data_IF_384828774018
#
_entry.id   IF_384828774018
#
_cell.length_a   1.000
_cell.length_b   1.000
_cell.length_c   1.000
_cell.angle_alpha   90.00
_cell.angle_beta   90.00
_cell.angle_gamma   90.00
#
_symmetry.space_group_name_H-M   'P 1'
#
loop_
_entity.id
_entity.type
_entity.pdbx_description
1 polymer ?
#
# COMPACT_ATOMS: atom_id res chain seq x y z
N UNK A 1 -27.13 3.55 2.99
CA UNK A 1 -26.17 3.62 2.44
C UNK A 1 -25.04 3.35 2.16
N UNK A 2 -24.23 4.24 2.90
CA UNK A 2 -22.63 3.59 3.16
C UNK A 2 -22.33 1.95 3.25
N UNK A 3 -22.87 1.54 4.60
CA UNK A 3 -23.30 0.29 5.15
C UNK A 3 -23.67 -0.90 3.99
N UNK A 4 -24.69 -0.52 3.40
CA UNK A 4 -25.40 -1.63 1.98
C UNK A 4 -24.33 -1.13 1.19
N UNK A 5 -23.70 -0.55 0.22
CA UNK A 5 -22.59 -0.03 -0.48
C UNK A 5 -21.32 -1.14 0.16
N UNK A 6 -20.65 -1.42 0.55
CA UNK A 6 -19.62 -1.46 1.76
C UNK A 6 -19.26 -2.71 2.55
N UNK A 7 -20.04 -2.24 3.67
CA UNK A 7 -20.43 -3.32 4.79
C UNK A 7 -20.95 -4.70 4.86
N UNK A 8 -22.20 -3.94 4.06
CA UNK A 8 -23.67 -5.18 4.82
C UNK A 8 -23.92 -4.81 6.32
N UNK A 9 -25.32 -5.24 6.23
CA UNK A 9 -25.52 -4.77 7.44
C UNK A 9 -26.77 -6.32 7.82
N UNK A 10 -26.42 -6.50 9.65
CA UNK A 10 -28.18 -7.46 9.84
C UNK A 10 -29.04 -7.41 9.64
N UNK A 11 -29.66 -8.34 9.06
CA UNK A 11 -31.45 -8.86 9.31
C UNK A 11 -31.67 -9.48 9.76
N UNK A 12 -32.83 -9.65 10.41
CA UNK A 12 -34.14 -10.39 11.15
C UNK A 12 -33.59 -12.08 10.72
N UNK A 13 -33.39 -12.21 9.39
CA UNK A 13 -33.01 -13.85 9.09
C UNK A 13 -31.27 -13.89 8.56
N UNK A 14 -30.72 -12.93 8.79
CA UNK A 14 -28.90 -13.01 8.64
C UNK A 14 -28.48 -11.99 7.78
N UNK A 15 -27.42 -12.12 7.74
CA UNK A 15 -26.17 -10.84 7.25
C UNK A 15 -26.83 -10.02 5.63
N UNK A 16 -27.51 -9.01 5.19
CA UNK A 16 -26.79 -8.88 4.02
C UNK A 16 -25.62 -8.31 3.40
N UNK A 17 -25.37 -8.91 2.47
CA UNK A 17 -24.09 -9.04 1.55
C UNK A 17 -23.66 -7.77 1.13
N UNK A 18 -22.34 -6.94 1.40
CA UNK A 18 -22.36 -5.47 0.77
C UNK A 18 -22.57 -5.03 -0.55
N UNK A 19 -22.85 -4.43 -1.30
CA UNK A 19 -22.74 -4.59 -2.87
C UNK A 19 -20.98 -4.37 -3.33
N UNK A 20 -20.34 -4.10 -2.60
CA UNK A 20 -19.05 -4.30 -3.38
C UNK A 20 -18.49 -4.72 -1.95
N UNK A 21 -18.11 -6.14 -1.85
CA UNK A 21 -17.38 -7.35 -0.81
C UNK A 21 -16.29 -6.45 -0.11
N UNK A 22 -16.16 -6.41 1.01
CA UNK A 22 -15.06 -5.39 1.52
C UNK A 22 -13.36 -6.26 1.43
N UNK A 23 -13.35 -7.62 0.65
CA UNK A 23 -12.41 -8.49 0.09
C UNK A 23 -12.01 -6.95 -1.32
N UNK A 24 -13.09 -7.21 -1.69
CA UNK A 24 -12.23 -5.99 -3.10
C UNK A 24 -11.87 -5.09 -2.78
N UNK A 25 -12.10 -4.11 -1.76
CA UNK A 25 -12.09 -2.81 -1.01
C UNK A 25 -10.90 -2.34 -0.27
N UNK A 26 -10.88 -3.55 0.77
CA UNK A 26 -10.43 -3.46 2.17
C UNK A 26 -8.57 -3.72 1.72
N UNK A 27 -7.38 -3.23 2.28
CA UNK A 27 -6.05 -3.13 2.38
C UNK A 27 -5.92 -4.02 3.28
N UNK A 28 -6.90 -4.75 4.52
CA UNK A 28 -6.67 -6.00 5.06
C UNK A 28 -5.17 -6.51 5.53
N UNK A 29 -5.49 -7.57 3.70
CA UNK A 29 -3.87 -8.40 3.47
C UNK A 29 -2.81 -7.86 3.11
N UNK A 30 -2.72 -6.46 2.47
CA UNK A 30 -1.64 -5.56 2.43
C UNK A 30 -1.15 -5.52 4.02
N UNK A 31 -1.81 -5.09 4.72
CA UNK A 31 -1.60 -4.67 6.38
C UNK A 31 -0.89 -6.07 7.13
N UNK A 32 -1.68 -7.27 6.59
CA UNK A 32 -1.30 -8.53 7.44
C UNK A 32 0.24 -9.15 6.77
N UNK A 33 0.18 -8.76 5.17
CA UNK A 33 1.48 -8.98 4.76
C UNK A 33 2.71 -7.89 5.22
N UNK A 34 2.40 -6.83 6.17
CA UNK A 34 3.12 -5.83 5.93
C UNK A 34 3.90 -5.32 4.43
N UNK A 35 2.59 -5.02 3.49
CA UNK A 35 3.39 -4.44 2.46
C UNK A 35 2.86 -2.97 2.53
N UNK A 36 3.14 -2.00 1.26
CA UNK A 36 2.83 -0.31 1.53
C UNK A 36 1.65 -0.40 1.31
N UNK A 37 1.05 0.39 2.27
CA UNK A 37 -0.35 1.32 1.70
C UNK A 37 -0.59 1.94 1.01
N UNK A 38 0.43 2.58 0.62
CA UNK A 38 0.34 3.31 -0.75
C UNK A 38 1.35 2.63 -2.10
N UNK A 39 0.65 3.19 -3.32
CA UNK A 39 1.63 3.37 -4.68
C UNK A 39 3.08 4.15 -4.73
N UNK A 40 3.57 5.03 -3.75
CA UNK A 40 4.44 5.62 -3.51
C UNK A 40 5.26 6.02 -4.13
N UNK A 41 6.31 4.21 -3.65
CA UNK A 41 7.41 3.76 -3.70
C UNK A 41 7.38 3.08 -5.70
N UNK A 42 6.34 3.18 -6.15
CA UNK A 42 6.01 2.99 -7.70
C UNK A 42 5.98 4.40 -8.40
N UNK A 43 5.37 4.83 -8.01
CA UNK A 43 5.55 6.42 -8.34
C UNK A 43 6.96 7.37 -7.83
N UNK A 44 7.42 7.06 -7.36
CA UNK A 44 9.11 7.73 -7.02
C UNK A 44 10.00 6.54 -8.19
N UNK A 45 9.22 6.11 -8.12
CA UNK A 45 10.55 4.50 -9.34
C UNK A 45 9.94 5.13 -10.78
N UNK A 46 8.95 5.68 -11.33
CA UNK A 46 8.36 5.75 -12.38
C UNK A 46 8.58 7.23 -12.80
N UNK A 47 8.83 8.13 -11.49
CA UNK A 47 9.48 9.99 -11.71
C UNK A 47 10.93 10.02 -12.14
N UNK A 48 11.99 9.03 -11.48
CA UNK A 48 13.08 8.31 -11.32
C UNK A 48 13.52 7.89 -13.04
N UNK A 49 12.71 6.99 -13.39
CA UNK A 49 13.11 6.63 -14.79
C UNK A 49 12.90 7.43 -15.94
N UNK A 50 11.41 7.93 -15.91
CA UNK A 50 11.19 9.05 -16.42
C UNK A 50 12.27 10.45 -16.41
N UNK A 51 13.05 10.78 -15.44
CA UNK A 51 13.82 11.58 -15.22
C UNK A 51 15.70 10.94 -16.15
N UNK A 52 15.30 9.62 -16.08
CA UNK A 52 16.62 8.65 -16.66
C UNK A 52 16.76 9.51 -18.08
N UNK A 53 15.13 8.92 -18.20
CA UNK A 53 14.94 9.18 -19.95
C UNK A 53 15.15 10.10 -20.69
N UNK A 54 14.76 11.64 -19.72
CA UNK A 54 15.03 12.85 -19.73
C UNK A 54 14.44 13.34 -21.49
N UNK A 55 13.75 12.77 -22.14
CA UNK A 55 13.22 13.69 -23.54
C UNK A 55 11.88 12.76 -23.38
N UNK A 56 11.34 13.74 -24.19
CA UNK A 56 10.08 13.47 -24.68
C UNK A 56 9.88 12.22 -25.78
N UNK A 57 10.16 12.47 -26.51
CA UNK A 57 10.52 11.17 -27.72
C UNK A 57 11.74 11.13 -28.01
N UNK A 58 11.99 10.01 -27.01
CA UNK A 58 13.85 9.27 -27.00
C UNK A 58 13.62 7.74 -28.72
N UNK A 59 14.67 8.00 -29.06
CA UNK A 59 14.83 7.26 -29.67
C UNK A 59 15.07 5.77 -29.56
N UNK A 60 14.14 4.36 -30.11
CA UNK A 60 14.00 3.20 -29.82
C UNK A 60 15.55 2.80 -29.04
N UNK A 61 16.34 3.38 -29.91
CA UNK A 61 17.91 2.92 -29.03
C UNK A 61 18.35 3.67 -27.96
N UNK A 62 17.77 4.18 -27.57
CA UNK A 62 18.09 5.61 -26.55
C UNK A 62 17.04 4.93 -25.10
N UNK A 63 16.25 4.15 -25.89
CA UNK A 63 14.93 3.94 -24.62
C UNK A 63 15.53 2.29 -24.23
N UNK A 64 15.78 1.98 -24.95
CA UNK A 64 16.76 0.44 -24.73
C UNK A 64 17.81 0.92 -23.73
N UNK A 65 18.82 1.82 -24.36
CA UNK A 65 19.69 1.68 -23.08
C UNK A 65 19.73 2.24 -21.92
N UNK A 66 18.66 2.80 -21.37
CA UNK A 66 17.76 3.25 -20.14
C UNK A 66 17.42 2.28 -19.36
N UNK A 67 16.75 1.29 -20.38
CA UNK A 67 16.07 -0.10 -19.78
C UNK A 67 16.99 -0.98 -19.37
N UNK A 68 17.77 -0.74 -19.91
CA UNK A 68 19.09 -1.99 -19.54
C UNK A 68 19.98 -1.15 -18.22
N UNK A 69 19.81 0.12 -18.12
CA UNK A 69 20.84 0.82 -17.27
C UNK A 69 19.72 0.59 -15.90
N UNK A 70 18.52 0.84 -16.13
CA UNK A 70 17.67 0.75 -15.24
C UNK A 70 17.17 -0.81 -14.25
N UNK A 71 17.13 -1.77 -15.57
CA UNK A 71 17.64 -3.05 -14.83
C UNK A 71 19.00 -3.74 -14.23
N UNK A 72 19.95 -2.95 -15.09
CA UNK A 72 21.40 -2.95 -13.56
C UNK A 72 21.57 -2.32 -12.77
N UNK A 73 20.68 -1.54 -12.48
CA UNK A 73 20.38 -0.53 -11.39
C UNK A 73 19.52 -1.48 -10.15
N UNK A 74 18.49 -1.84 -10.58
CA UNK A 74 17.75 -2.70 -9.67
C UNK A 74 18.46 -4.24 -9.57
N UNK A 75 18.82 -4.58 -10.35
CA UNK A 75 19.90 -5.91 -10.14
C UNK A 75 20.98 -6.09 -9.06
N UNK A 76 21.38 -5.12 -8.99
CA UNK A 76 22.62 -4.48 -7.87
C UNK A 76 21.85 -3.93 -6.91
N UNK A 77 20.72 -3.27 -6.70
CA UNK A 77 19.71 -3.58 -5.33
C UNK A 77 19.25 -4.62 -4.68
N UNK A 78 19.02 -5.51 -5.56
CA UNK A 78 18.54 -7.01 -5.17
C UNK A 78 19.78 -7.68 -4.40
N UNK A 79 20.92 -7.76 -4.87
CA UNK A 79 22.15 -8.31 -4.59
C UNK A 79 22.41 -7.39 -3.48
N UNK A 80 22.35 -6.12 -3.04
CA UNK A 80 22.52 -5.47 -2.09
C UNK A 80 21.52 -6.28 -0.90
N UNK A 81 20.52 -6.31 -1.36
CA UNK A 81 19.41 -6.83 0.10
C UNK A 81 19.87 -7.97 0.15
N UNK A 82 20.19 -9.21 -0.89
CA UNK A 82 20.43 -10.57 -0.64
C UNK A 82 21.75 -10.54 -0.01
N UNK A 83 22.74 -9.97 0.18
CA UNK A 83 23.83 -9.58 0.88
C UNK A 83 23.61 -8.95 2.08
N UNK A 84 21.98 -8.72 2.85
CA UNK A 84 21.77 -8.44 4.00
C UNK A 84 21.70 -6.85 4.18
N UNK A 85 22.12 -6.17 3.21
CA UNK A 85 22.27 -4.29 3.21
C UNK A 85 20.39 -4.06 3.73
N UNK A 86 20.02 -3.04 4.74
CA UNK A 86 18.75 -2.87 5.04
C UNK A 86 18.28 -1.94 3.77
N UNK A 87 17.20 -1.97 3.86
CA UNK A 87 16.71 -0.74 2.78
C UNK A 87 16.22 0.24 4.11
N UNK A 88 16.25 1.90 3.17
CA UNK A 88 16.06 2.77 3.85
C UNK A 88 15.12 2.91 4.74
N UNK A 89 15.24 2.98 5.85
CA UNK A 89 14.27 3.59 7.06
C UNK A 89 13.11 3.89 6.60
N UNK A 90 11.51 3.60 6.56
CA UNK A 90 10.72 4.61 6.61
C UNK A 90 10.49 5.58 7.73
N UNK A 91 10.24 6.60 7.53
CA UNK A 91 9.89 7.74 8.64
C UNK A 91 8.98 7.00 9.81
N UNK A 92 9.48 7.40 10.94
CA UNK A 92 9.23 6.85 12.25
C UNK A 92 7.66 6.97 12.18
N UNK A 93 6.76 8.46 11.88
CA UNK A 93 5.96 8.42 11.88
C UNK A 93 4.50 7.80 10.98
N UNK A 94 5.57 7.12 9.74
CA UNK A 94 4.64 5.98 9.44
C UNK A 94 5.22 4.57 10.07
N UNK A 95 6.12 4.29 9.97
CA UNK A 95 6.28 2.57 11.41
C UNK A 95 5.02 3.15 12.40
N UNK A 96 4.76 3.99 12.74
CA UNK A 96 4.17 4.43 14.35
C UNK A 96 2.72 4.10 13.73
N UNK A 97 2.17 4.52 12.83
CA UNK A 97 0.96 4.60 12.46
C UNK A 97 0.75 3.35 11.28
N UNK A 98 1.28 2.54 11.07
CA UNK A 98 1.41 1.01 10.00
C UNK A 98 1.34 -0.12 11.32
N UNK A 99 1.79 0.44 12.45
CA UNK A 99 2.40 -0.56 13.93
C UNK A 99 0.66 -0.57 14.70
N UNK A 100 0.41 1.02 14.73
CA UNK A 100 -1.04 1.12 15.77
C UNK A 100 -2.19 0.14 14.55
N UNK A 101 -2.08 0.27 13.32
CA UNK A 101 -3.15 0.11 12.16
C UNK A 101 -3.01 -1.73 12.19
N UNK A 102 -2.11 -2.01 12.39
CA UNK A 102 -2.01 -3.97 12.82
C UNK A 102 -2.57 -4.15 13.30
N UNK A 103 -2.32 -3.88 14.50
CA UNK A 103 -2.63 -3.86 15.96
C UNK A 103 -4.01 -4.15 16.22
N UNK A 104 -5.10 -2.82 15.51
CA UNK A 104 -6.20 -2.67 15.34
C UNK A 104 -7.18 -3.80 14.51
N UNK A 105 -6.43 -4.13 13.76
CA UNK A 105 -6.51 -5.24 12.76
C UNK A 105 -6.16 -6.90 13.31
N UNK A 106 -5.70 -6.67 13.87
CA UNK A 106 -5.34 -8.10 14.73
C UNK A 106 -6.38 -8.30 16.13
N UNK A 107 -6.50 -6.71 16.75
CA UNK A 107 -7.70 -7.14 17.95
C UNK A 107 -9.20 -7.12 16.96
N UNK A 108 -9.17 -7.05 16.01
CA UNK A 108 -10.67 -7.24 15.43
C UNK A 108 -11.88 -8.78 15.41
N UNK A 109 -10.62 -9.58 15.98
CA UNK A 109 -11.70 -10.50 15.93
C UNK A 109 -12.90 -10.80 16.67
N UNK A 110 -12.94 -9.43 17.45
CA UNK A 110 -14.81 -8.88 18.49
C UNK A 110 -15.08 -8.23 18.21
N UNK A 111 -14.85 -7.30 17.25
CA UNK A 111 -15.19 -6.02 16.93
C UNK A 111 -16.20 -5.58 15.63
N UNK A 112 -17.22 -5.05 15.59
CA UNK A 112 -17.73 -4.41 14.49
C UNK A 112 -17.11 -3.58 13.60
N UNK A 113 -17.16 -4.22 12.01
CA UNK A 113 -16.72 -3.43 11.16
C UNK A 113 -16.36 -2.09 10.93
N UNK A 114 -17.62 -1.42 11.45
CA UNK A 114 -18.08 0.06 11.73
C UNK A 114 -16.64 0.39 12.86
N UNK A 115 -16.86 -0.12 13.79
CA UNK A 115 -15.58 0.21 14.85
C UNK A 115 -13.94 0.46 14.35
N UNK A 116 -13.78 -0.65 14.10
CA UNK A 116 -12.41 -0.83 13.11
C UNK A 116 -12.25 0.40 11.86
N UNK A 117 -13.16 0.50 11.34
CA UNK A 117 -13.43 1.53 10.31
C UNK A 117 -13.24 2.75 10.69
N UNK A 118 -13.58 3.28 11.77
CA UNK A 118 -13.52 4.46 12.69
C UNK A 118 -12.46 4.51 13.18
N UNK A 119 -11.66 3.66 13.84
CA UNK A 119 -10.32 3.52 14.58
C UNK A 119 -9.10 4.01 13.66
N UNK A 120 -9.49 3.56 12.62
CA UNK A 120 -8.44 3.43 11.59
C UNK A 120 -8.13 4.95 10.82
N UNK A 121 -9.44 5.27 10.65
CA UNK A 121 -9.85 6.51 10.22
C UNK A 121 -9.25 7.50 10.99
N UNK A 122 -9.15 7.36 12.82
CA UNK A 122 -8.62 8.10 13.46
C UNK A 122 -7.14 8.39 13.35
N UNK A 123 -6.48 7.38 13.11
CA UNK A 123 -5.42 6.94 13.11
C UNK A 123 -4.09 7.54 11.60
N UNK A 124 -5.18 7.61 10.71
CA UNK A 124 -4.93 8.11 8.98
C UNK A 124 -4.93 9.87 9.77
N UNK A 125 -6.12 10.20 10.04
CA UNK A 125 -6.26 12.24 10.27
C UNK A 125 -5.32 12.45 10.98
N UNK A 126 -4.55 11.86 11.94
CA UNK A 126 -3.08 12.39 12.71
C UNK A 126 -1.98 12.36 11.77
N UNK A 127 -2.05 11.28 10.79
CA UNK A 127 -0.56 11.74 9.72
C UNK A 127 -1.08 12.45 8.54
N UNK A 128 -0.74 13.83 8.73
CA UNK A 128 -0.47 14.62 7.25
C UNK A 128 0.63 13.86 6.57
N UNK A 129 -0.27 13.51 5.48
CA UNK A 129 0.73 12.94 4.49
C UNK A 129 1.31 14.40 3.97
#
# INVERSE_FOLDING_TARGET
YFEDTYIGHRRRNGVQAAMFSTSLWSVHDAVSQNLPRTNNSVEAWHRGFQSNVDCCLPSLWAFFKCLKDEQALQELKMAQLDVGQQPPRLAWKYREVNERISRILEDHTSSSAVDTLRNIARNIRFCKM
#
